data_IF_434973264298
#
_entry.id   IF_434973264298
#
_cell.length_a   1.000
_cell.length_b   1.000
_cell.length_c   1.000
_cell.angle_alpha   90.00
_cell.angle_beta   90.00
_cell.angle_gamma   90.00
#
_symmetry.space_group_name_H-M   'P 1'
#
loop_
_entity.id
_entity.type
_entity.pdbx_description
1 polymer ?
#
# COMPACT_ATOMS: atom_id res chain seq x y z
N UNK A 1 26.46 9.68 5.07
CA UNK A 1 27.03 8.87 5.97
C UNK A 1 25.33 7.98 5.79
N UNK A 2 25.38 6.92 5.02
CA UNK A 2 23.83 5.85 5.18
C UNK A 2 23.54 5.17 6.33
N UNK A 3 22.11 5.22 6.61
CA UNK A 3 21.97 4.20 7.81
C UNK A 3 21.77 3.07 7.24
N UNK A 4 22.27 1.93 8.39
CA UNK A 4 21.95 0.47 7.99
C UNK A 4 20.49 0.60 7.79
N UNK A 5 20.17 0.29 8.42
CA UNK A 5 18.49 0.21 8.31
C UNK A 5 17.77 1.79 8.64
N UNK A 6 16.33 1.47 7.99
CA UNK A 6 15.31 2.64 8.81
C UNK A 6 13.56 2.10 8.95
N UNK A 7 13.87 1.94 10.45
CA UNK A 7 12.75 1.74 10.88
C UNK A 7 11.54 2.98 11.65
N UNK A 8 11.82 4.25 11.51
CA UNK A 8 11.22 5.19 11.64
C UNK A 8 10.61 5.49 11.24
N UNK A 9 9.04 5.68 11.31
CA UNK A 9 7.49 6.37 10.42
C UNK A 9 8.21 7.94 9.72
N UNK A 10 8.55 8.43 11.06
CA UNK A 10 8.69 9.87 10.83
C UNK A 10 10.60 10.05 10.44
N UNK A 11 10.57 10.37 8.69
CA UNK A 11 11.79 11.51 8.66
C UNK A 11 11.90 11.16 7.32
N UNK A 12 12.65 12.26 6.80
CA UNK A 12 13.01 12.63 5.77
C UNK A 12 12.84 11.55 4.50
N UNK A 13 13.25 10.45 4.19
CA UNK A 13 13.32 9.17 3.47
C UNK A 13 11.93 8.55 3.24
N UNK A 14 11.32 8.40 4.63
CA UNK A 14 10.02 8.27 4.67
C UNK A 14 8.46 9.02 4.48
N UNK A 15 8.95 10.59 3.95
CA UNK A 15 7.55 10.86 3.88
C UNK A 15 6.61 10.79 3.36
N UNK A 16 6.71 9.94 1.99
CA UNK A 16 5.52 9.89 1.06
C UNK A 16 5.06 8.27 1.42
N UNK A 17 5.44 7.56 2.47
CA UNK A 17 5.26 6.23 3.09
C UNK A 17 3.32 6.04 3.28
N UNK A 18 3.13 7.62 3.37
CA UNK A 18 1.65 7.29 3.91
C UNK A 18 1.08 7.76 2.91
N UNK A 19 -0.57 6.75 3.05
CA UNK A 19 -1.45 7.34 2.01
C UNK A 19 -2.23 8.52 1.97
N UNK A 20 -2.42 8.78 0.79
CA UNK A 20 -3.63 10.32 0.61
C UNK A 20 -4.53 10.67 1.83
N UNK A 21 -5.04 9.44 2.24
CA UNK A 21 -6.20 9.43 3.36
C UNK A 21 -5.85 9.17 4.71
N UNK A 22 -4.18 8.86 4.83
CA UNK A 22 -3.48 8.68 6.32
C UNK A 22 -3.50 9.94 7.25
N UNK A 23 -4.60 9.96 8.81
CA UNK A 23 -4.29 10.46 9.50
C UNK A 23 -2.93 10.68 10.40
N UNK A 24 -2.56 11.17 11.19
CA UNK A 24 -1.43 11.46 11.90
C UNK A 24 -1.51 9.98 13.04
N UNK A 25 -0.24 8.95 13.25
CA UNK A 25 -0.95 8.64 14.02
C UNK A 25 -0.83 6.74 13.30
N UNK A 26 -2.11 6.29 12.16
CA UNK A 26 -2.34 5.86 11.39
C UNK A 26 -0.97 4.70 10.91
N UNK A 27 0.28 5.51 10.88
CA UNK A 27 1.47 4.43 10.77
C UNK A 27 1.89 4.48 12.03
N UNK A 28 2.26 2.65 12.20
CA UNK A 28 2.77 2.12 12.93
C UNK A 28 4.62 1.85 12.84
N UNK A 29 4.01 1.21 12.34
CA UNK A 29 5.77 0.69 11.68
C UNK A 29 6.20 1.43 9.84
N UNK A 30 7.42 1.11 9.80
CA UNK A 30 8.09 0.62 8.56
C UNK A 30 9.49 0.23 8.48
N UNK A 31 9.70 -0.30 7.59
CA UNK A 31 11.04 -1.34 7.33
C UNK A 31 11.45 -0.87 5.88
N UNK A 32 12.72 -0.66 6.17
CA UNK A 32 13.57 -0.60 4.67
C UNK A 32 14.09 -2.16 4.24
N UNK A 33 14.08 -2.42 2.94
CA UNK A 33 14.64 -3.33 2.85
C UNK A 33 16.29 -3.18 2.86
N UNK A 34 16.91 -4.31 3.06
CA UNK A 34 18.17 -4.09 2.86
C UNK A 34 19.11 -4.08 1.77
N UNK A 35 18.60 -4.63 0.79
CA UNK A 35 19.35 -4.20 -0.61
C UNK A 35 18.30 -4.10 -1.69
N UNK A 36 19.19 -3.24 -2.82
CA UNK A 36 18.05 -2.82 -3.84
C UNK A 36 17.74 -4.18 -4.56
N UNK A 37 17.00 -5.12 -4.62
CA UNK A 37 17.23 -6.20 -5.51
C UNK A 37 15.70 -6.02 -6.67
N UNK A 38 15.24 -4.74 -6.65
CA UNK A 38 14.78 -4.24 -8.23
C UNK A 38 15.26 -3.69 -9.35
N UNK A 39 16.27 -3.03 -9.38
CA UNK A 39 17.29 -2.60 -9.45
C UNK A 39 18.55 -2.26 -8.83
N UNK A 40 19.87 -2.41 -9.58
CA UNK A 40 21.09 -2.57 -8.12
C UNK A 40 21.00 -0.99 -7.82
N UNK A 41 20.60 -0.86 -6.41
CA UNK A 41 20.54 0.45 -5.45
C UNK A 41 19.14 0.89 -5.10
N UNK A 42 17.87 -0.17 -5.79
CA UNK A 42 16.41 0.72 -5.25
C UNK A 42 15.97 -0.73 -4.19
N UNK A 43 16.06 0.14 -2.88
CA UNK A 43 15.94 -0.26 -2.19
C UNK A 43 13.77 -0.03 -1.81
N UNK A 44 12.96 -0.83 -1.38
CA UNK A 44 11.59 -0.73 -0.87
C UNK A 44 11.41 -0.11 0.89
N UNK A 45 10.68 0.33 0.79
CA UNK A 45 9.95 0.32 2.06
C UNK A 45 8.89 -0.34 2.47
N UNK A 46 8.44 -0.85 3.43
CA UNK A 46 7.10 -1.27 4.10
C UNK A 46 6.65 -0.88 5.03
N UNK A 47 5.45 -0.14 5.00
CA UNK A 47 4.66 0.63 6.27
C UNK A 47 3.69 0.03 6.47
N UNK A 48 3.15 -0.06 7.76
CA UNK A 48 2.07 -0.91 8.68
C UNK A 48 1.46 0.37 9.31
N UNK A 49 0.30 -0.09 9.04
CA UNK A 49 -1.11 0.75 9.40
C UNK A 49 -1.72 0.29 10.30
N UNK A 50 -3.06 0.77 10.98
CA UNK A 50 -3.87 0.73 11.95
C UNK A 50 -5.21 0.13 11.56
N UNK A 51 -4.79 0.19 10.30
CA UNK A 51 -6.77 -0.76 9.37
C UNK A 51 -6.28 -2.03 8.89
N UNK A 52 -5.16 -2.48 9.27
CA UNK A 52 -4.99 -4.02 9.10
C UNK A 52 -3.76 -4.03 7.96
N UNK A 53 -3.72 -3.20 7.02
CA UNK A 53 -2.61 -3.08 5.56
C UNK A 53 -1.38 -3.02 5.96
N UNK A 54 -0.72 -3.50 4.58
CA UNK A 54 0.30 -3.93 4.73
C UNK A 54 0.92 -2.81 3.60
N UNK A 55 1.63 -1.84 3.20
CA UNK A 55 1.83 -0.97 1.88
C UNK A 55 3.87 -1.34 1.57
N UNK A 56 3.62 -1.59 -0.04
CA UNK A 56 5.37 -1.15 -0.16
C UNK A 56 5.26 -0.02 -1.44
N UNK A 57 6.08 1.04 -1.24
CA UNK A 57 6.55 1.99 -1.58
C UNK A 57 7.97 1.51 -2.24
N UNK A 58 8.27 2.50 -2.98
CA UNK A 58 10.39 2.89 -3.33
C UNK A 58 10.72 3.64 -2.49
N UNK A 59 12.01 2.85 -1.77
CA UNK A 59 12.92 4.10 -1.06
C UNK A 59 13.75 5.07 -1.88
N UNK A 60 14.15 6.02 -1.42
CA UNK A 60 13.63 6.82 -0.63
C UNK A 60 11.95 7.37 -1.02
N UNK A 61 10.84 7.74 0.12
CA UNK A 61 9.86 7.72 -0.35
C UNK A 61 9.79 9.24 0.12
N UNK A 62 10.57 9.92 -0.64
CA UNK A 62 10.61 12.01 -0.17
C UNK A 62 9.69 12.86 -1.21
N UNK A 63 9.53 11.98 -2.19
CA UNK A 63 9.32 13.04 -3.19
C UNK A 63 7.75 12.78 -2.96
N UNK A 64 6.54 13.99 -2.42
CA UNK A 64 5.19 13.62 -2.29
C UNK A 64 4.44 12.38 -1.81
N UNK A 65 3.43 11.87 -2.53
CA UNK A 65 2.93 10.70 -2.82
C UNK A 65 3.75 9.81 -3.12
N UNK A 66 4.02 8.68 -2.48
CA UNK A 66 4.98 7.66 -3.23
C UNK A 66 4.29 6.54 -3.73
N UNK A 67 4.40 6.51 -5.21
CA UNK A 67 3.33 4.55 -5.78
C UNK A 67 3.64 4.08 -4.97
N UNK A 68 2.84 3.27 -4.27
CA UNK A 68 2.49 2.05 -3.60
C UNK A 68 1.58 0.67 -3.67
N UNK A 69 2.23 -0.72 -3.37
CA UNK A 69 1.17 -1.52 -3.57
C UNK A 69 0.66 -1.55 -2.03
N UNK A 70 -0.65 -2.21 -2.34
CA UNK A 70 -1.68 -2.73 -0.85
C UNK A 70 -1.74 -4.20 -0.70
N UNK A 71 -1.29 -4.56 0.77
CA UNK A 71 -1.50 -5.74 1.00
C UNK A 71 -2.39 -5.89 2.40
N UNK A 72 -3.78 -6.53 1.82
CA UNK A 72 -4.79 -6.56 3.39
C UNK A 72 -4.31 -7.85 3.94
N UNK A 73 -4.39 -8.28 5.16
CA UNK A 73 -4.69 -9.52 5.74
C UNK A 73 -5.15 -9.62 6.84
N UNK A 74 -4.34 -8.62 7.77
CA UNK A 74 -4.77 -8.31 8.97
C UNK A 74 -5.94 -7.89 9.67
N UNK A 75 -6.83 -8.83 10.35
CA UNK A 75 -7.58 -7.97 10.47
C UNK A 75 -7.95 -7.40 11.70
N UNK A 76 -7.01 -6.64 12.31
CA UNK A 76 -6.79 -5.02 13.44
C UNK A 76 -5.54 -4.95 12.84
N UNK A 77 -4.95 -4.00 13.83
CA UNK A 77 -3.93 -3.23 13.28
C UNK A 77 -2.66 -3.66 13.72
N UNK A 78 -1.67 -3.48 12.04
CA UNK A 78 -0.60 -4.01 12.08
C UNK A 78 0.36 -3.26 12.75
N UNK A 79 0.72 -3.78 13.90
CA UNK A 79 1.42 -3.49 15.14
C UNK A 79 3.13 -3.55 14.32
N UNK A 80 3.79 -4.52 13.53
CA UNK A 80 4.89 -4.08 13.25
C UNK A 80 5.31 -4.86 12.26
N UNK A 81 6.37 -4.15 11.15
CA UNK A 81 6.92 -5.37 10.07
C UNK A 81 8.30 -5.49 10.08
N UNK A 82 8.82 -6.22 9.68
CA UNK A 82 10.18 -6.42 9.30
C UNK A 82 10.64 -7.34 8.08
N UNK A 83 11.66 -6.79 7.24
CA UNK A 83 12.31 -7.60 6.18
C UNK A 83 13.11 -8.87 6.70
N UNK A 84 12.97 -10.00 6.30
CA UNK A 84 14.19 -11.04 5.94
C UNK A 84 15.39 -10.46 6.03
N UNK A 85 16.51 -11.10 6.30
CA UNK A 85 18.20 -10.75 6.01
C UNK A 85 18.32 -11.12 4.77
N UNK A 86 17.78 -11.85 3.84
CA UNK A 86 18.09 -11.58 2.14
C UNK A 86 16.32 -11.24 1.58
N UNK A 87 15.89 -9.84 2.06
CA UNK A 87 14.68 -9.61 1.18
C UNK A 87 13.52 -10.32 0.88
N UNK A 88 13.65 -11.72 0.72
CA UNK A 88 12.36 -12.45 0.20
C UNK A 88 11.58 -12.62 0.81
N UNK A 89 11.20 -12.26 1.96
CA UNK A 89 10.37 -12.37 2.91
C UNK A 89 9.99 -10.60 3.72
N UNK A 90 8.76 -10.64 3.79
CA UNK A 90 8.10 -9.57 4.80
C UNK A 90 7.48 -10.51 5.99
N UNK A 91 7.92 -10.09 7.25
CA UNK A 91 6.89 -10.40 8.22
C UNK A 91 6.43 -9.22 9.11
N UNK A 92 5.12 -9.67 9.01
CA UNK A 92 4.36 -8.56 10.03
C UNK A 92 3.67 -9.14 11.34
N UNK A 93 3.41 -7.99 12.10
CA UNK A 93 2.37 -8.74 13.57
C UNK A 93 1.21 -8.05 13.64
N UNK A 94 0.13 -8.91 13.81
CA UNK A 94 -0.92 -7.76 14.07
C UNK A 94 -1.21 -7.91 15.25
N UNK A 95 -2.05 -6.51 16.18
CA UNK A 95 -1.96 -6.58 17.39
C UNK A 95 -3.32 -7.37 18.09
N UNK A 96 -4.71 -6.98 17.57
CA UNK A 96 -5.76 -7.46 17.80
C UNK A 96 -6.28 -8.56 17.36
N UNK A 97 -5.77 -9.20 16.20
CA UNK A 97 -5.67 -10.37 15.47
C UNK A 97 -4.74 -11.88 15.92
N UNK A 98 -3.66 -11.21 16.57
CA UNK A 98 -3.35 -11.72 17.55
C UNK A 98 -1.95 -12.59 16.31
N UNK A 99 -2.05 -12.72 15.03
CA UNK A 99 -1.61 -13.14 13.82
C UNK A 99 0.46 -12.49 13.88
N UNK A 100 0.65 -13.41 13.45
CA UNK A 100 1.86 -13.62 12.45
C UNK A 100 1.71 -13.69 11.25
N UNK A 101 1.84 -12.36 10.08
CA UNK A 101 2.01 -13.11 8.60
C UNK A 101 3.70 -12.82 8.32
N UNK A 102 3.57 -13.67 6.92
CA UNK A 102 4.93 -13.89 6.42
C UNK A 102 4.30 -13.28 5.03
N UNK A 103 5.19 -12.24 4.17
CA UNK A 103 4.45 -12.27 3.12
C UNK A 103 6.03 -12.89 2.11
N UNK A 104 4.97 -13.31 0.69
CA UNK A 104 6.27 -13.61 -0.03
C UNK A 104 6.57 -12.15 -1.35
N UNK A 105 8.03 -11.93 -1.18
CA UNK A 105 8.83 -10.43 -1.07
C UNK A 105 9.66 -11.02 -2.47
N UNK A 106 8.71 -11.44 -3.60
CA UNK A 106 9.39 -12.02 -5.01
C UNK A 106 9.61 -10.84 -5.89
N UNK A 107 10.69 -11.36 -6.42
CA UNK A 107 10.82 -10.14 -7.56
C UNK A 107 9.16 -9.74 -8.94
N UNK A 108 9.77 -9.38 -9.63
CA UNK A 108 8.21 -9.01 -10.22
C UNK A 108 7.59 -9.75 -11.12
N UNK A 109 6.21 -10.50 -11.48
CA UNK A 109 6.00 -10.85 -12.41
C UNK A 109 6.06 -10.04 -13.78
N UNK A 110 7.09 -10.63 -14.45
CA UNK A 110 7.18 -10.55 -16.09
C UNK A 110 6.29 -11.34 -16.65
N UNK A 111 5.89 -11.10 -17.87
CA UNK A 111 4.63 -11.44 -18.15
C UNK A 111 4.73 -13.22 -18.19
N UNK A 112 4.30 -14.02 -17.42
CA UNK A 112 4.42 -15.11 -17.13
C UNK A 112 3.88 -16.08 -18.50
N UNK A 113 5.08 -15.96 -19.75
CA UNK A 113 5.19 -17.19 -20.33
C UNK A 113 5.21 -18.88 -19.42
N UNK A 114 3.81 -19.48 -19.69
CA UNK A 114 3.97 -20.76 -19.17
C UNK A 114 2.34 -20.83 -18.17
N UNK A 115 1.03 -20.49 -18.50
CA UNK A 115 0.24 -20.35 -18.20
C UNK A 115 -0.09 -22.26 -18.09
N UNK A 116 0.25 -23.07 -17.09
CA UNK A 116 -0.54 -24.26 -16.60
C UNK A 116 -2.19 -24.19 -16.06
N UNK A 117 -2.77 -24.35 -16.94
CA UNK A 117 -4.28 -24.47 -16.77
C UNK A 117 -4.74 -25.74 -15.60
N UNK A 118 -4.75 -25.15 -14.12
CA UNK A 118 -5.75 -25.55 -12.93
C UNK A 118 -5.26 -24.41 -11.85
N UNK A 119 -6.07 -23.59 -12.05
CA UNK A 119 -6.83 -22.98 -10.80
C UNK A 119 -7.83 -22.09 -10.87
N UNK A 120 -9.08 -21.92 -10.32
CA UNK A 120 -9.56 -20.94 -10.97
C UNK A 120 -9.62 -19.77 -10.16
N UNK A 121 -10.12 -18.42 -11.00
CA UNK A 121 -10.67 -17.10 -10.38
C UNK A 121 -10.66 -17.07 -8.72
N UNK A 122 -10.02 -15.43 -8.79
CA UNK A 122 -10.40 -14.60 -8.74
C UNK A 122 -9.49 -13.50 -9.21
N UNK A 123 -9.44 -12.72 -10.19
CA UNK A 123 -9.26 -11.56 -10.44
C UNK A 123 -10.75 -10.46 -10.40
N UNK A 124 -10.72 -9.80 -9.60
CA UNK A 124 -11.21 -8.67 -10.11
C UNK A 124 -10.80 -7.15 -10.30
N UNK A 125 -10.91 -6.62 -11.33
CA UNK A 125 -10.22 -5.08 -11.75
C UNK A 125 -11.10 -4.20 -11.34
N UNK A 126 -10.92 -3.21 -11.01
CA UNK A 126 -11.53 -1.79 -11.44
C UNK A 126 -11.10 -0.85 -11.29
N UNK A 127 -10.04 -0.30 -11.53
CA UNK A 127 -9.86 1.39 -12.24
C UNK A 127 -10.75 1.53 -13.60
N UNK A 128 -11.34 2.43 -13.13
CA UNK A 128 -12.30 2.77 -14.12
C UNK A 128 -12.61 4.55 -13.14
N UNK A 129 -12.03 5.40 -14.33
CA UNK A 129 -12.53 6.20 -14.01
C UNK A 129 -13.81 7.13 -15.28
N UNK A 130 -14.69 7.63 -14.73
CA UNK A 130 -15.71 8.13 -15.71
C UNK A 130 -17.05 8.87 -14.30
N UNK A 131 -16.50 10.39 -14.52
CA UNK A 131 -17.70 11.39 -13.32
C UNK A 131 -17.55 12.62 -14.44
N UNK A 132 -18.28 12.29 -15.50
CA UNK A 132 -19.23 13.58 -16.41
C UNK A 132 -20.40 13.53 -16.26
N UNK A 133 -21.57 13.81 -15.60
CA UNK A 133 -22.77 14.80 -16.51
C UNK A 133 -23.78 14.12 -16.32
N UNK A 134 -25.02 14.72 -15.18
CA UNK A 134 -26.19 14.21 -15.71
C UNK A 134 -26.46 15.55 -14.93
N UNK A 135 -27.44 16.77 -16.22
CA UNK A 135 -28.06 17.18 -15.66
C UNK A 135 -29.32 17.33 -15.94
N UNK A 136 -30.25 17.54 -14.99
CA UNK A 136 -32.01 17.46 -15.12
C UNK A 136 -32.46 19.16 -14.86
N UNK A 137 -32.95 19.46 -15.87
CA UNK A 137 -33.63 20.73 -15.82
C UNK A 137 -35.05 20.45 -15.55
N UNK A 138 -35.86 21.47 -15.22
CA UNK A 138 -37.43 22.25 -14.99
C UNK A 138 -38.51 21.55 -15.17
N UNK A 139 -39.28 22.13 -14.33
CA UNK A 139 -40.70 22.54 -14.77
C UNK A 139 -41.48 23.56 -13.25
N UNK A 140 -41.38 24.66 -13.68
CA UNK A 140 -41.98 25.47 -14.68
C UNK A 140 -43.58 25.84 -14.09
N UNK A 141 -44.47 26.72 -13.15
CA UNK A 141 -45.86 26.43 -13.49
C UNK A 141 -46.15 27.70 -12.22
N UNK A 142 -47.10 28.67 -12.82
CA UNK A 142 -47.18 29.59 -11.94
C UNK A 142 -48.87 29.82 -11.05
N UNK A 143 -49.13 30.69 -10.67
CA UNK A 143 -50.57 31.66 -9.55
C UNK A 143 -49.87 32.16 -8.48
N UNK A 144 -50.71 33.09 -8.42
CA UNK A 144 -51.83 33.87 -8.62
C UNK A 144 -52.53 34.56 -7.95
N UNK A 145 -52.83 34.75 -6.97
CA UNK A 145 -53.29 34.99 -5.42
C UNK A 145 -52.94 35.97 -4.22
N UNK A 146 -53.68 37.21 -4.06
CA UNK A 146 -53.98 37.86 -2.90
C UNK A 146 -53.68 38.97 -2.62
#
# INVERSE_FOLDING_TARGET
ADWATWSLPYGWPTQGAWAAAAAPGDVNAVARSHRGDWEEGECVLASADDHGTVRLSRYPANVGLSDYREYSGHSSHVTNCAFSASDKWLVTTGGGDRCVMVWRHSEGCGPEEGANEEQGAAAMAAGATDAETAAAATSGGEGDDG
#
